data_IF_680130135102
#
_entry.id   IF_680130135102
#
_cell.length_a   1.000
_cell.length_b   1.000
_cell.length_c   1.000
_cell.angle_alpha   90.00
_cell.angle_beta   90.00
_cell.angle_gamma   90.00
#
_symmetry.space_group_name_H-M   'P 1'
#
loop_
_entity.id
_entity.type
_entity.pdbx_description
1 polymer ?
#
# COMPACT_ATOMS: atom_id res chain seq x y z
N UNK A 1 -10.58 2.79 14.49
CA UNK A 1 -9.47 3.36 15.23
C UNK A 1 -8.62 1.98 15.48
N UNK A 2 -9.06 0.75 15.28
CA UNK A 2 -8.01 -0.39 15.26
C UNK A 2 -7.11 -1.36 14.97
N UNK A 3 -7.23 -0.76 13.06
CA UNK A 3 -6.21 -0.94 11.90
C UNK A 3 -4.78 -0.36 12.32
N UNK A 4 -4.71 0.57 13.32
CA UNK A 4 -3.27 1.50 13.90
C UNK A 4 -2.04 0.84 14.57
N UNK A 5 -3.49 -0.03 15.47
CA UNK A 5 -2.18 -0.87 16.37
C UNK A 5 -1.36 -2.17 15.41
N UNK A 6 -1.98 -2.68 14.20
CA UNK A 6 -1.51 -3.82 13.96
C UNK A 6 -0.09 -3.43 13.04
N UNK A 7 -0.46 -2.11 12.57
CA UNK A 7 1.11 -1.65 11.67
C UNK A 7 2.52 -1.66 12.72
N UNK A 8 2.32 -1.08 13.71
CA UNK A 8 3.52 -0.73 14.78
C UNK A 8 4.12 -1.90 15.00
N UNK A 9 3.21 -3.43 15.27
CA UNK A 9 4.27 -4.85 15.36
C UNK A 9 4.43 -5.48 13.78
N UNK A 10 4.12 -4.92 13.05
CA UNK A 10 3.83 -5.91 11.14
C UNK A 10 5.23 -5.71 10.72
N UNK A 11 5.58 -6.53 10.29
CA UNK A 11 6.74 -6.78 9.44
C UNK A 11 6.62 -5.87 8.48
N UNK A 12 7.66 -5.71 7.38
CA UNK A 12 7.70 -4.63 6.03
C UNK A 12 6.69 -5.74 5.12
N UNK A 13 7.17 -7.05 4.98
CA UNK A 13 6.05 -7.94 3.99
C UNK A 13 4.43 -7.90 4.43
N UNK A 14 4.47 -7.86 6.02
CA UNK A 14 3.27 -8.01 6.49
C UNK A 14 2.27 -6.71 6.31
N UNK A 15 3.07 -5.67 6.04
CA UNK A 15 2.33 -4.06 5.82
C UNK A 15 2.08 -4.11 3.78
N UNK A 16 2.66 -4.59 3.29
CA UNK A 16 3.15 -5.08 1.80
C UNK A 16 1.98 -5.86 1.93
N UNK A 17 1.70 -7.02 1.94
CA UNK A 17 0.29 -7.59 2.22
C UNK A 17 -0.63 -7.35 2.03
N UNK A 18 -0.65 -6.33 3.28
CA UNK A 18 -2.19 -5.51 4.05
C UNK A 18 -2.63 -4.53 2.84
N UNK A 19 -1.23 -3.67 2.38
CA UNK A 19 -1.66 -2.71 1.47
C UNK A 19 -2.03 -3.57 0.04
N UNK A 20 -1.35 -4.76 -0.93
CA UNK A 20 -2.22 -5.82 -1.59
C UNK A 20 -3.34 -5.57 -1.28
N UNK A 21 -3.42 -6.65 -0.27
CA UNK A 21 -5.31 -6.92 -0.51
C UNK A 21 -5.96 -5.76 -0.37
N UNK A 22 -5.90 -4.86 0.09
CA UNK A 22 -6.59 -3.44 0.65
C UNK A 22 -7.26 -2.83 -0.49
N UNK A 23 -6.24 -2.26 -1.51
CA UNK A 23 -6.00 -1.57 -2.85
C UNK A 23 -5.83 -1.98 -3.90
N UNK A 24 -5.74 -3.37 -4.36
CA UNK A 24 -5.70 -4.20 -5.81
C UNK A 24 -6.22 -5.82 -5.65
N UNK A 25 -6.13 -6.48 -4.58
CA UNK A 25 -6.57 -7.63 -4.86
C UNK A 25 -8.43 -7.90 -4.16
N UNK A 26 -8.44 -7.19 -3.82
CA UNK A 26 -9.67 -7.08 -3.37
C UNK A 26 -10.92 -5.95 -3.50
N UNK A 27 -10.21 -5.35 -4.44
CA UNK A 27 -10.94 -4.16 -4.89
C UNK A 27 -11.83 -4.30 -5.77
N UNK A 28 -13.00 -3.98 -6.58
CA UNK A 28 -13.84 -4.46 -7.43
C UNK A 28 -13.47 -4.41 -9.09
N UNK A 29 -13.53 -5.34 -9.87
CA UNK A 29 -12.58 -5.50 -11.18
C UNK A 29 -13.29 -4.56 -11.94
N UNK A 30 -13.99 -3.63 -11.80
CA UNK A 30 -14.67 -1.79 -12.08
C UNK A 30 -13.19 -1.04 -12.07
N UNK A 31 -12.66 -1.34 -11.12
CA UNK A 31 -11.76 -0.40 -10.43
C UNK A 31 -10.00 -0.77 -10.90
N UNK A 32 -10.40 -2.30 -11.39
CA UNK A 32 -8.87 -2.76 -12.01
C UNK A 32 -9.24 -2.83 -13.58
N UNK A 33 -10.17 -2.17 -14.32
CA UNK A 33 -10.79 -2.03 -15.62
C UNK A 33 -9.86 -1.64 -16.78
N UNK A 34 -9.25 -0.80 -16.20
CA UNK A 34 -7.88 0.20 -16.97
C UNK A 34 -6.60 0.71 -16.14
N UNK A 35 -5.68 0.61 -16.94
CA UNK A 35 -4.75 1.19 -16.93
C UNK A 35 -4.82 2.48 -15.22
N UNK A 36 -5.20 2.96 -15.73
CA UNK A 36 -5.76 4.69 -15.26
C UNK A 36 -6.14 3.98 -13.83
N UNK A 37 -7.32 3.46 -13.74
CA UNK A 37 -7.48 3.18 -12.14
C UNK A 37 -7.00 2.07 -11.81
N UNK A 38 -5.88 1.41 -12.21
CA UNK A 38 -4.64 0.47 -11.76
C UNK A 38 -3.62 1.57 -11.11
N UNK A 39 -3.56 2.45 -11.96
CA UNK A 39 -2.55 3.36 -11.63
C UNK A 39 -3.16 4.34 -9.98
N UNK A 40 -4.28 4.62 -10.02
CA UNK A 40 -5.16 5.04 -9.14
C UNK A 40 -5.03 4.41 -7.85
N UNK A 41 -5.49 3.08 -7.95
CA UNK A 41 -5.21 2.11 -6.89
C UNK A 41 -3.89 2.13 -6.55
N UNK A 42 -2.74 2.21 -6.56
CA UNK A 42 -1.61 2.36 -6.90
C UNK A 42 -0.99 3.53 -5.69
N UNK A 43 -1.23 4.77 -6.15
CA UNK A 43 -1.33 6.09 -5.99
C UNK A 43 -1.68 6.10 -4.49
N UNK A 44 -3.22 5.21 -4.52
CA UNK A 44 -3.84 5.41 -2.74
C UNK A 44 -2.94 4.67 -2.14
N UNK A 45 -2.75 3.53 -2.58
CA UNK A 45 -1.78 2.35 -1.52
C UNK A 45 -0.47 3.38 -0.80
N UNK A 46 0.22 3.59 -2.18
CA UNK A 46 1.87 4.93 -1.71
C UNK A 46 1.23 5.98 -0.74
N UNK A 47 -0.01 6.48 -1.06
CA UNK A 47 -0.25 7.72 -0.08
C UNK A 47 -0.81 7.16 1.73
N UNK A 48 -1.20 6.23 1.56
CA UNK A 48 -2.01 5.31 2.86
C UNK A 48 -0.22 5.10 3.60
N UNK A 49 0.75 4.44 2.57
CA UNK A 49 2.02 3.82 3.02
C UNK A 49 2.99 5.02 4.11
N UNK A 50 2.67 6.06 2.99
CA UNK A 50 3.48 7.63 3.67
C UNK A 50 3.09 8.20 4.25
N UNK A 51 1.20 8.51 4.51
CA UNK A 51 0.65 9.25 5.24
C UNK A 51 0.21 8.62 6.77
N UNK A 52 0.23 6.98 6.63
CA UNK A 52 -0.10 6.82 7.90
C UNK A 52 0.27 5.68 8.28
N UNK A 53 0.77 4.74 7.42
CA UNK A 53 2.17 3.76 7.85
C UNK A 53 3.57 4.59 8.70
N UNK A 54 3.76 5.14 7.48
CA UNK A 54 5.56 5.58 8.16
C UNK A 54 5.00 7.01 9.44
N UNK A 55 3.86 7.39 9.61
CA UNK A 55 4.01 8.59 10.85
C UNK A 55 3.70 7.55 12.21
N UNK A 56 2.83 6.47 12.30
CA UNK A 56 3.30 5.64 13.10
C UNK A 56 4.53 4.79 13.23
N UNK A 57 5.19 4.70 12.00
CA UNK A 57 6.53 3.57 12.23
C UNK A 57 7.54 4.80 11.43
N UNK A 58 8.28 6.00 11.56
CA UNK A 58 8.97 6.78 11.44
C UNK A 58 10.34 6.10 10.26
N UNK A 59 10.78 4.85 11.24
CA UNK A 59 12.17 4.13 11.44
C UNK A 59 11.93 3.58 9.15
N UNK A 60 10.70 3.19 8.71
CA UNK A 60 10.55 2.61 7.85
C UNK A 60 11.09 3.81 6.31
N UNK A 61 11.35 2.76 4.95
CA UNK A 61 12.11 4.13 4.42
C UNK A 61 10.88 4.73 3.74
N UNK A 62 11.22 5.58 3.73
CA UNK A 62 10.33 6.78 2.06
C UNK A 62 10.46 6.23 0.83
N UNK A 63 9.17 6.11 -0.17
CA UNK A 63 9.59 5.55 -1.53
C UNK A 63 8.91 6.65 -2.19
N UNK A 64 9.59 6.73 -3.59
CA UNK A 64 8.98 7.24 -4.51
C UNK A 64 7.95 6.53 -5.37
N UNK A 65 6.99 6.85 -5.82
CA UNK A 65 5.58 6.37 -6.19
C UNK A 65 5.92 4.76 -7.10
N UNK A 66 6.57 5.95 -8.41
CA UNK A 66 7.43 4.32 -9.45
C UNK A 66 8.35 3.71 -8.72
N UNK A 67 9.24 3.96 -7.31
CA UNK A 67 10.01 2.75 -6.71
C UNK A 67 8.97 1.71 -5.70
N UNK A 68 7.54 2.30 -5.24
CA UNK A 68 6.80 1.92 -4.75
C UNK A 68 6.13 1.08 -5.34
N UNK A 69 5.48 1.31 -6.21
CA UNK A 69 4.70 0.40 -7.73
C UNK A 69 5.42 -0.87 -8.22
N UNK A 70 6.81 -0.78 -8.33
CA UNK A 70 7.53 -1.73 -9.29
C UNK A 70 8.01 -2.65 -8.32
N UNK A 71 8.36 -2.77 -6.82
CA UNK A 71 9.45 -3.15 -6.12
C UNK A 71 8.02 -3.60 -5.06
N UNK A 72 7.05 -3.25 -4.32
CA UNK A 72 6.53 -3.54 -3.34
C UNK A 72 5.02 -3.63 -3.35
N UNK A 73 4.23 -3.18 -4.46
CA UNK A 73 2.52 -3.58 -4.17
C UNK A 73 2.45 -4.47 -5.50
N UNK A 74 2.84 -4.64 -6.88
CA UNK A 74 2.24 -5.09 -7.68
C UNK A 74 2.92 -6.54 -8.17
N UNK A 75 3.76 -7.06 -7.34
CA UNK A 75 4.91 -8.30 -7.92
C UNK A 75 4.36 -9.10 -6.01
N UNK A 76 3.99 -8.70 -5.19
CA UNK A 76 3.68 -9.27 -4.02
C UNK A 76 2.50 -10.71 -3.79
#
# INVERSE_FOLDING_TARGET
>A
MQASAVFISATFEEILDDLSSRFIINVPEAELSSVERICFQVEQAHWFYEDFIRELRPELPSFQLKTFSARNILFT
#
